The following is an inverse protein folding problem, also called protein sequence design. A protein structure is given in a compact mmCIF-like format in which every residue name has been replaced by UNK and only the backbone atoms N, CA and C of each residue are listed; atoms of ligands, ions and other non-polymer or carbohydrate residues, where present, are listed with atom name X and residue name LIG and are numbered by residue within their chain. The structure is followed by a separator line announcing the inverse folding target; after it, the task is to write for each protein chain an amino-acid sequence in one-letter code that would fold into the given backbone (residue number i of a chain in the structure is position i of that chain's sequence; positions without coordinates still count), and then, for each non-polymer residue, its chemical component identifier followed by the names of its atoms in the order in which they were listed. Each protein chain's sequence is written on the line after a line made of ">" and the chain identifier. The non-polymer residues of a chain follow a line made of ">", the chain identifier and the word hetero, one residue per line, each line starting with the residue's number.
data_IF_865807966085
#
_entry.id   IF_865807966085
#
_cell.length_a   1.000
_cell.length_b   1.000
_cell.length_c   1.000
_cell.angle_alpha   90.00
_cell.angle_beta   90.00
_cell.angle_gamma   90.00
#
_symmetry.space_group_name_H-M   'P 1'
#
loop_
_entity.id
_entity.type
_entity.pdbx_description
1 polymer ?
#
# COMPACT_ATOMS: atom_id res chain seq x y z
N UNK A 1 20.37 6.82 18.40
CA UNK A 1 21.49 6.52 17.75
C UNK A 1 20.75 5.45 17.04
N UNK A 2 20.79 5.60 15.40
CA UNK A 2 20.41 4.62 15.00
C UNK A 2 20.67 2.95 14.80
N UNK A 3 19.83 2.55 15.04
CA UNK A 3 20.62 0.92 14.99
C UNK A 3 19.86 0.31 13.82
N UNK A 4 20.29 -0.89 13.17
CA UNK A 4 19.72 -1.69 12.04
C UNK A 4 18.82 -1.97 11.65
N UNK A 5 17.60 -1.71 12.60
CA UNK A 5 16.39 -2.42 13.17
C UNK A 5 15.79 -0.73 11.98
N UNK A 6 15.86 0.43 13.14
CA UNK A 6 15.69 1.62 12.20
C UNK A 6 16.07 1.95 11.00
N UNK A 7 17.29 1.14 10.52
CA UNK A 7 17.52 2.26 9.30
C UNK A 7 16.82 0.97 8.16
N UNK A 8 16.68 -0.50 8.38
CA UNK A 8 15.57 -0.95 7.36
C UNK A 8 13.89 -0.50 7.84
N UNK A 9 13.71 -0.34 8.87
CA UNK A 9 12.44 0.71 8.64
C UNK A 9 12.07 1.53 7.64
N UNK A 10 13.09 2.83 8.17
CA UNK A 10 13.26 3.78 7.23
C UNK A 10 13.29 3.23 5.96
N UNK A 11 14.45 2.14 5.38
CA UNK A 11 14.57 1.98 3.85
C UNK A 11 13.09 1.63 3.56
N UNK A 12 12.04 0.40 3.93
CA UNK A 12 11.05 -0.17 3.95
C UNK A 12 10.15 1.16 3.78
N UNK A 13 10.13 1.80 4.65
CA UNK A 13 8.64 3.09 4.64
C UNK A 13 9.13 3.30 3.34
N UNK A 14 10.65 4.29 2.82
CA UNK A 14 10.60 4.61 1.32
C UNK A 14 10.60 4.33 0.63
N UNK A 15 10.37 2.50 0.22
CA UNK A 15 10.23 1.77 -0.97
C UNK A 15 8.51 1.58 -0.71
N UNK A 16 8.01 1.88 0.20
CA UNK A 16 6.27 1.38 0.47
C UNK A 16 6.05 3.03 -0.11
N UNK A 17 6.60 3.67 0.10
CA UNK A 17 6.12 5.06 -0.08
C UNK A 17 6.60 5.39 -1.65
N UNK A 18 7.40 5.13 -2.64
CA UNK A 18 7.93 5.03 -3.61
C UNK A 18 6.97 4.05 -4.69
N UNK A 19 6.91 2.96 -4.15
CA UNK A 19 5.67 2.09 -4.48
C UNK A 19 4.48 2.44 -4.40
N UNK A 20 3.84 3.00 -3.46
CA UNK A 20 2.26 4.25 -3.32
C UNK A 20 2.42 5.04 -4.65
N UNK A 21 3.16 5.66 -5.19
CA UNK A 21 3.18 6.71 -5.84
C UNK A 21 3.60 5.99 -7.10
N UNK A 22 4.19 5.34 -7.67
CA UNK A 22 4.46 4.53 -8.81
C UNK A 22 2.83 3.72 -9.10
N UNK A 23 2.09 3.05 -7.79
CA UNK A 23 0.57 3.02 -8.50
C UNK A 23 0.00 3.92 -9.19
N UNK A 24 -0.33 5.39 -8.16
CA UNK A 24 -0.97 5.96 -8.43
C UNK A 24 -0.55 6.58 -9.83
N UNK A 25 0.45 6.53 -10.33
CA UNK A 25 0.97 7.18 -11.92
C UNK A 25 0.92 6.16 -13.38
N UNK A 26 0.72 4.60 -12.98
CA UNK A 26 0.57 3.55 -13.66
C UNK A 26 -1.10 3.76 -13.99
N UNK A 27 -0.94 3.11 -15.23
CA UNK A 27 -2.79 3.32 -16.36
C UNK A 27 -2.61 1.95 -16.72
N UNK A 28 -1.51 1.00 -16.82
CA UNK A 28 -1.29 -0.78 -17.12
C UNK A 28 -2.28 -1.07 -15.40
N UNK A 29 -3.16 -1.83 -15.99
CA UNK A 29 -3.96 -2.45 -14.80
C UNK A 29 -2.77 -3.70 -14.42
N UNK A 30 -2.16 -4.37 -15.61
CA UNK A 30 -1.39 -5.66 -14.63
C UNK A 30 -0.24 -5.23 -14.17
N UNK A 31 0.21 -3.55 -14.66
CA UNK A 31 1.45 -3.35 -13.69
C UNK A 31 0.78 -2.71 -12.16
N UNK A 32 -0.37 -2.20 -12.23
CA UNK A 32 -1.10 -2.13 -10.97
C UNK A 32 -0.82 -3.01 -10.08
N UNK A 33 -1.59 -4.29 -10.32
CA UNK A 33 -1.55 -5.62 -9.78
C UNK A 33 -0.29 -6.10 -9.54
N UNK A 34 0.51 -5.78 -9.94
CA UNK A 34 1.86 -6.20 -9.37
C UNK A 34 2.54 -5.24 -8.45
N UNK A 35 2.50 -4.19 -8.78
CA UNK A 35 2.72 -3.54 -7.75
C UNK A 35 2.04 -3.28 -6.54
N UNK A 36 1.02 -3.51 -6.84
CA UNK A 36 0.18 -3.73 -5.59
C UNK A 36 0.13 -4.90 -4.40
N UNK A 37 0.92 -5.82 -5.01
CA UNK A 37 1.59 -7.33 -4.50
C UNK A 37 2.94 -6.81 -4.04
N UNK A 38 3.64 -6.08 -4.91
CA UNK A 38 5.07 -6.04 -4.15
C UNK A 38 4.66 -4.99 -2.81
N UNK A 39 3.81 -3.92 -3.44
CA UNK A 39 3.57 -3.02 -1.67
C UNK A 39 3.31 -3.96 -0.40
N UNK A 40 2.11 -4.98 -0.94
CA UNK A 40 1.95 -5.95 0.30
C UNK A 40 3.26 -6.93 0.71
N UNK A 41 3.91 -6.78 -0.12
CA UNK A 41 5.16 -7.87 0.60
C UNK A 41 6.15 -7.07 1.28
N UNK A 42 6.30 -5.35 1.04
CA UNK A 42 6.97 -4.81 1.63
C UNK A 42 5.99 -3.92 2.59
N UNK A 43 5.16 -4.17 3.14
CA UNK A 43 4.17 -3.51 3.92
C UNK A 43 4.55 -5.26 5.43
N UNK A 44 4.72 -6.30 4.66
CA UNK A 44 4.62 -7.41 5.16
C UNK A 44 5.96 -7.51 6.02
N UNK A 45 6.79 -7.01 5.53
CA UNK A 45 8.18 -6.58 5.68
C UNK A 45 8.24 -5.77 6.87
N UNK A 46 7.70 -4.72 7.01
CA UNK A 46 8.06 -3.75 7.98
C UNK A 46 7.23 -4.52 9.25
N UNK A 47 6.13 -5.22 9.18
CA UNK A 47 5.50 -5.26 10.20
C UNK A 47 6.30 -6.60 10.65
N UNK A 48 6.99 -7.64 10.18
CA UNK A 48 8.02 -8.18 10.39
C UNK A 48 8.90 -6.99 11.86
N UNK A 49 9.94 -6.64 10.98
CA UNK A 49 10.51 -5.32 11.86
C UNK A 49 9.80 -4.87 12.57
N UNK A 50 8.53 -4.60 12.19
CA UNK A 50 7.57 -3.96 13.91
C UNK A 50 7.34 -5.50 15.05
N UNK A 51 7.85 -6.44 15.00
CA UNK A 51 7.64 -7.53 16.12
C UNK A 51 5.91 -7.89 15.71
N UNK A 52 5.49 -7.52 14.52
CA UNK A 52 4.04 -7.59 14.40
C UNK A 52 3.41 -9.17 13.30
N UNK A 53 4.69 -10.20 13.64
CA UNK A 53 5.05 -11.52 12.94
C UNK A 53 3.36 -12.15 12.78
N UNK A 54 2.98 -12.05 13.06
CA UNK A 54 1.09 -12.47 12.67
C UNK A 54 0.61 -11.65 11.82
N UNK A 55 0.67 -11.05 12.10
CA UNK A 55 -0.02 -9.76 10.73
C UNK A 55 0.91 -9.18 9.70
N UNK A 56 1.73 -9.78 10.18
CA UNK A 56 3.00 -9.97 8.58
C UNK A 56 2.66 -10.82 7.93
N UNK A 57 2.15 -12.11 8.28
CA UNK A 57 2.18 -13.41 7.60
C UNK A 57 0.24 -13.24 7.21
N UNK A 58 -0.37 -12.90 7.59
CA UNK A 58 -1.74 -12.84 7.26
C UNK A 58 -1.37 -11.37 6.26
N UNK A 59 -0.85 -10.57 5.84
CA UNK A 59 -1.06 -9.47 4.79
C UNK A 59 0.28 -10.45 3.75
N UNK A 60 1.18 -10.72 4.01
CA UNK A 60 1.55 -11.36 2.94
C UNK A 60 1.06 -12.32 2.18
N UNK A 61 -0.09 -13.64 3.19
CA UNK A 61 -0.70 -14.72 2.13
C UNK A 61 -1.78 -14.21 1.38
N UNK A 62 -3.24 -12.56 2.64
CA UNK A 62 -3.91 -12.85 1.77
C UNK A 62 -3.30 -11.25 0.96
N UNK A 63 -2.65 -10.56 0.98
CA UNK A 63 -2.32 -8.85 0.37
C UNK A 63 -1.65 -9.36 -0.85
N UNK A 64 -0.38 -9.67 -0.99
CA UNK A 64 0.45 -10.15 -2.22
C UNK A 64 0.05 -11.52 -2.40
N UNK A 65 -0.70 -12.38 -1.81
CA UNK A 65 -1.01 -13.94 -3.11
C UNK A 65 -2.30 -13.86 -3.11
N UNK A 66 -3.28 -14.13 -2.18
CA UNK A 66 -4.76 -14.41 -2.43
C UNK A 66 -5.49 -12.98 -3.26
N UNK A 67 -5.32 -12.14 -2.95
CA UNK A 67 -6.01 -10.43 -3.74
C UNK A 67 -5.07 -10.23 -4.81
N UNK A 68 -3.85 -10.77 -4.79
CA UNK A 68 -3.04 -10.51 -6.27
C UNK A 68 -3.77 -11.66 -7.10
N UNK A 69 -4.01 -12.85 -7.17
CA UNK A 69 -4.01 -13.80 -7.91
C UNK A 69 -5.76 -13.64 -8.25
N UNK A 70 -6.34 -12.90 -7.31
CA UNK A 70 -7.91 -12.42 -7.06
C UNK A 70 -7.76 -11.38 -8.66
N UNK A 71 -7.57 -10.61 -8.21
CA UNK A 71 -6.85 -9.13 -9.05
C UNK A 71 -6.67 -9.39 -10.23
N UNK A 72 -5.43 -10.68 -11.17
CA UNK A 72 -4.82 -10.76 -11.74
C UNK A 72 -6.39 -11.63 -12.52
N UNK A 73 -7.13 -12.61 -12.06
CA UNK A 73 -8.41 -13.48 -12.61
C UNK A 73 -9.32 -12.45 -13.08
N UNK A 74 -9.35 -11.35 -12.36
CA UNK A 74 -10.44 -10.34 -12.86
C UNK A 74 -10.17 -9.52 -13.97
N UNK A 75 -8.80 -9.23 -14.17
CA UNK A 75 -8.31 -8.49 -14.84
C UNK A 75 -7.95 -9.19 -16.35
N UNK A 76 -8.12 -10.36 -15.87
CA UNK A 76 -7.88 -11.53 -17.52
C UNK A 76 -9.36 -11.03 -18.19
N UNK A 77 -10.38 -10.91 -17.57
CA UNK A 77 -11.93 -10.55 -18.07
C UNK A 77 -12.34 -9.81 -18.13
N UNK A 78 -11.70 -8.33 -17.87
CA UNK A 78 -11.29 -6.69 -17.89
C UNK A 78 -10.75 -6.24 -18.65
N UNK A 79 -10.54 -4.78 -19.17
CA UNK A 79 -9.62 -3.97 -19.65
C UNK A 79 -8.38 -3.90 -19.01
N UNK A 80 -7.02 -3.84 -19.34
CA UNK A 80 -6.19 -4.04 -19.03
C UNK A 80 -5.16 -2.28 -18.54
N UNK A 81 -6.06 -1.26 -19.37
CA UNK A 81 -6.29 -0.16 -19.30
C UNK A 81 -6.92 0.51 -18.42
N UNK A 82 -6.29 1.38 -17.49
CA UNK A 82 -7.68 2.24 -16.44
C UNK A 82 -7.77 3.54 -17.65
N UNK A 83 -9.24 3.20 -17.38
CA UNK A 83 -9.65 4.56 -18.29
C UNK A 83 -9.74 5.76 -17.01
N UNK A 84 -9.11 6.58 -17.25
CA UNK A 84 -9.02 8.17 -16.53
C UNK A 84 -9.77 9.37 -16.68
N UNK A 85 -10.44 9.58 -15.92
CA UNK A 85 -10.76 11.15 -16.45
C UNK A 85 -9.23 11.79 -16.30
N UNK A 86 -9.64 13.18 -17.52
CA UNK A 86 -8.12 14.20 -17.32
C UNK A 86 -8.40 14.94 -16.24
N UNK A 87 -9.28 14.95 -15.32
CA UNK A 87 -9.04 16.06 -14.09
C UNK A 87 -9.40 14.91 -12.89
N UNK A 88 -8.75 15.44 -12.23
CA UNK A 88 -8.75 14.57 -11.06
C UNK A 88 -10.32 15.34 -10.09
N UNK A 89 -10.92 14.15 -9.68
CA UNK A 89 -12.04 14.20 -8.96
C UNK A 89 -11.97 15.11 -8.06
N UNK A 90 -12.82 16.11 -7.76
CA UNK A 90 -12.72 16.80 -6.69
C UNK A 90 -13.15 16.03 -5.68
N UNK A 91 -14.63 15.09 -5.95
CA UNK A 91 -15.11 14.88 -4.82
C UNK A 91 -14.08 13.58 -3.92
N UNK A 92 -13.29 12.98 -4.45
CA UNK A 92 -12.44 11.78 -4.59
C UNK A 92 -10.84 12.74 -3.68
N UNK A 93 -10.62 14.19 -3.96
CA UNK A 93 -9.65 14.82 -3.43
C UNK A 93 -10.30 15.09 -2.01
N UNK A 94 -11.37 15.64 -1.97
CA UNK A 94 -11.88 15.47 -0.87
C UNK A 94 -12.13 14.66 0.61
N UNK A 95 -12.55 13.28 0.02
CA UNK A 95 -12.34 12.34 0.54
C UNK A 95 -10.99 12.08 1.36
N UNK A 96 -9.75 12.02 0.40
CA UNK A 96 -8.35 11.57 0.01
C UNK A 96 -7.64 12.29 1.69
N UNK A 97 -8.29 13.56 1.54
CA UNK A 97 -7.91 15.00 2.24
C UNK A 97 -8.66 14.87 3.94
N UNK A 98 -9.57 14.53 3.58
CA UNK A 98 -10.44 14.22 4.89
C UNK A 98 -10.16 13.25 5.97
N UNK A 99 -10.17 11.85 5.08
CA UNK A 99 -9.44 10.54 5.33
C UNK A 99 -7.77 11.12 6.48
N UNK A 100 -7.24 11.27 5.39
CA UNK A 100 -5.55 11.36 6.06
C UNK A 100 -6.03 12.97 7.14
N UNK A 101 -6.55 13.76 7.14
CA UNK A 101 -6.27 14.71 8.14
C UNK A 101 -7.24 13.80 9.39
N UNK A 102 -8.05 13.30 9.42
CA UNK A 102 -8.49 12.23 10.36
C UNK A 102 -7.80 11.33 11.16
N UNK A 103 -7.10 10.67 10.18
CA UNK A 103 -5.91 9.77 10.76
C UNK A 103 -5.04 10.55 11.50
N UNK A 104 -4.22 11.76 10.97
CA UNK A 104 -3.13 12.43 11.73
C UNK A 104 -4.13 13.16 13.18
N UNK A 105 -5.07 13.55 12.98
CA UNK A 105 -5.72 14.16 14.05
C UNK A 105 -5.64 12.38 15.30
N UNK A 106 -5.96 11.25 14.33
CA UNK A 106 -6.69 10.49 15.87
C UNK A 106 -4.97 9.91 16.16
N UNK A 107 -3.59 9.99 15.18
CA UNK A 107 -2.81 9.40 15.57
C UNK A 107 -1.86 9.75 16.99
N UNK A 108 -1.97 11.18 17.72
CA UNK A 108 -1.82 11.06 18.86
C UNK A 108 -2.45 10.48 20.29
N UNK A 109 -3.84 10.51 19.94
CA UNK A 109 -4.50 9.70 20.57
C UNK A 109 -4.05 8.24 21.00
N UNK A 110 -3.63 7.42 20.05
CA UNK A 110 -3.47 5.65 19.95
C UNK A 110 -2.44 5.72 21.29
N UNK A 111 -3.14 4.19 21.89
CA UNK A 111 -1.75 4.18 22.81
C UNK A 111 -0.51 3.57 22.33
N UNK A 112 0.42 3.58 23.40
CA UNK A 112 1.20 3.14 22.91
C UNK A 112 1.53 2.02 23.55
N UNK A 113 2.52 1.10 23.17
CA UNK A 113 2.85 -0.39 23.60
C UNK A 113 4.56 -0.14 23.68
#
# INVERSE_FOLDING_TARGET
>A
MLDMVTIVDVVLLALLSTTAVAILIMRHLFAVVALTGAFSLLSAGLLVTLDAVDVAFTEAAVGAGISTVLMLGTLALTRRRESRPPRLSPIGLLVITITGGALIYATPDMPKF
#
